data_IF_182597517746
#
_entry.id   IF_182597517746
#
_cell.length_a   1.000
_cell.length_b   1.000
_cell.length_c   1.000
_cell.angle_alpha   90.00
_cell.angle_beta   90.00
_cell.angle_gamma   90.00
#
_symmetry.space_group_name_H-M   'P 1'
#
loop_
_entity.id
_entity.type
_entity.pdbx_description
1 polymer ?
#
# COMPACT_ATOMS: atom_id res chain seq x y z
N UNK A 1 6.40 42.14 -14.36
CA UNK A 1 6.55 40.59 -14.53
C UNK A 1 6.92 39.92 -12.96
N UNK A 2 5.65 39.37 -12.23
CA UNK A 2 6.51 38.69 -11.06
C UNK A 2 6.36 37.13 -11.64
N UNK A 3 7.37 36.42 -11.49
CA UNK A 3 7.62 34.71 -11.80
C UNK A 3 7.06 34.08 -10.58
N UNK A 4 5.89 33.51 -10.43
CA UNK A 4 5.53 32.80 -8.81
C UNK A 4 6.44 31.76 -9.13
N UNK A 5 7.46 31.45 -8.74
CA UNK A 5 8.09 30.31 -7.64
C UNK A 5 7.98 29.06 -8.05
N UNK A 6 8.64 28.23 -8.90
CA UNK A 6 8.67 26.74 -8.26
C UNK A 6 7.61 26.36 -7.32
N UNK A 7 6.82 25.66 -8.17
CA UNK A 7 6.16 24.79 -7.09
C UNK A 7 6.86 23.51 -6.54
N UNK A 8 7.76 24.19 -5.51
CA UNK A 8 8.13 22.88 -4.44
C UNK A 8 7.43 21.86 -4.48
N UNK A 9 8.04 20.97 -5.96
CA UNK A 9 7.24 19.77 -5.14
C UNK A 9 7.71 19.20 -3.55
N UNK A 10 6.48 18.58 -3.57
CA UNK A 10 6.76 18.37 -1.62
C UNK A 10 8.00 17.09 -1.73
N UNK A 11 9.22 17.46 -1.53
CA UNK A 11 10.00 16.12 -1.07
C UNK A 11 9.89 15.68 0.23
N UNK A 12 8.80 14.52 -0.06
CA UNK A 12 8.36 13.54 0.99
C UNK A 12 9.51 12.62 0.95
N UNK A 13 10.31 12.87 2.56
CA UNK A 13 11.30 12.71 3.26
C UNK A 13 11.25 11.36 3.56
N UNK A 14 11.13 9.99 2.76
CA UNK A 14 10.20 8.79 2.98
C UNK A 14 11.40 8.26 4.03
N UNK A 15 12.37 8.90 4.51
CA UNK A 15 12.81 8.09 5.89
C UNK A 15 11.89 8.25 7.38
N UNK A 16 11.05 9.23 7.34
CA UNK A 16 10.44 10.03 8.46
C UNK A 16 9.25 9.11 8.91
N UNK A 17 8.61 8.18 7.78
CA UNK A 17 7.01 7.65 7.60
C UNK A 17 7.55 6.50 8.05
N UNK A 18 6.93 6.21 9.69
CA UNK A 18 6.92 4.80 10.15
C UNK A 18 5.75 4.26 10.15
N UNK A 19 5.68 3.30 8.56
CA UNK A 19 4.32 2.60 8.02
C UNK A 19 3.75 2.19 9.29
N UNK A 20 2.39 1.99 9.03
CA UNK A 20 1.57 0.92 10.34
C UNK A 20 1.84 0.00 10.08
N UNK A 21 2.03 -0.88 11.29
CA UNK A 21 2.40 -2.20 12.04
C UNK A 21 0.99 -3.31 12.08
N UNK A 22 0.86 -4.02 11.05
CA UNK A 22 -0.06 -4.96 11.25
C UNK A 22 0.51 -6.36 11.59
N UNK A 23 0.00 -7.03 12.58
CA UNK A 23 0.66 -8.41 13.36
C UNK A 23 -0.06 -9.41 12.72
N UNK A 24 0.32 -10.38 11.98
CA UNK A 24 -0.77 -11.84 11.93
C UNK A 24 -0.11 -12.89 12.64
N UNK A 25 -1.34 -13.40 13.55
CA UNK A 25 -0.82 -14.44 14.36
C UNK A 25 -1.64 -15.51 14.05
N UNK A 26 -1.58 -16.44 15.16
CA UNK A 26 -2.45 -18.17 15.23
C UNK A 26 -3.79 -17.85 14.40
N UNK A 27 -4.52 -16.45 15.07
CA UNK A 27 -5.71 -16.51 14.16
C UNK A 27 -5.90 -16.40 12.89
N UNK A 28 -4.75 -16.16 12.23
CA UNK A 28 -4.61 -16.45 10.72
C UNK A 28 -5.38 -14.87 10.23
N UNK A 29 -5.51 -14.99 9.11
CA UNK A 29 -6.19 -14.31 8.14
C UNK A 29 -7.57 -13.87 8.08
N UNK A 30 -8.10 -13.29 9.09
CA UNK A 30 -9.50 -13.51 9.51
C UNK A 30 -9.91 -11.91 8.63
N UNK A 31 -11.25 -11.82 8.41
CA UNK A 31 -11.88 -11.05 7.50
C UNK A 31 -11.81 -9.72 8.25
N UNK A 32 -12.32 -9.67 9.68
CA UNK A 32 -11.76 -8.40 10.55
C UNK A 32 -10.17 -7.64 9.98
N UNK A 33 -9.33 -8.70 10.07
CA UNK A 33 -8.14 -8.20 9.94
C UNK A 33 -7.03 -7.58 8.42
N UNK A 34 -7.89 -8.37 6.69
CA UNK A 34 -8.67 -8.28 5.58
C UNK A 34 -8.97 -6.61 6.05
N UNK A 35 -9.75 -6.49 6.50
CA UNK A 35 -10.71 -4.78 6.52
C UNK A 35 -10.07 -4.14 7.47
N UNK A 36 -9.03 -4.01 8.38
CA UNK A 36 -8.12 -4.00 8.85
C UNK A 36 -6.94 -3.08 8.15
N UNK A 37 -6.33 -4.01 7.65
CA UNK A 37 -5.39 -3.68 6.45
C UNK A 37 -5.44 -2.90 5.45
N UNK A 38 -6.99 -2.97 4.57
CA UNK A 38 -7.54 -2.67 3.29
C UNK A 38 -8.01 -0.78 4.20
N UNK A 39 -8.39 -0.69 5.38
CA UNK A 39 -8.52 0.61 5.91
C UNK A 39 -7.38 1.26 6.06
N UNK A 40 -6.17 0.40 6.83
CA UNK A 40 -4.96 1.29 6.76
C UNK A 40 -4.42 1.77 5.51
N UNK A 41 -4.31 0.96 4.83
CA UNK A 41 -3.69 0.92 3.65
C UNK A 41 -4.52 2.27 2.09
N UNK A 42 -5.84 2.61 2.44
CA UNK A 42 -6.53 3.30 2.27
C UNK A 42 -5.87 4.92 2.59
N UNK A 43 -5.74 4.77 3.95
CA UNK A 43 -4.91 6.21 4.86
C UNK A 43 -3.68 6.22 4.67
N UNK A 44 -2.69 5.51 4.42
CA UNK A 44 -1.36 5.11 5.06
C UNK A 44 -0.51 5.28 3.49
N UNK A 45 -1.15 4.29 2.58
CA UNK A 45 -0.41 3.92 1.28
C UNK A 45 0.50 3.38 1.33
N UNK A 46 1.06 3.40 2.41
CA UNK A 46 2.09 2.05 3.18
C UNK A 46 1.37 1.17 4.42
N UNK A 47 1.83 0.05 4.16
CA UNK A 47 1.70 -0.70 5.46
C UNK A 47 2.77 -1.57 5.95
N UNK A 48 3.07 -1.74 7.19
CA UNK A 48 3.34 -3.19 7.18
C UNK A 48 3.11 -4.08 7.64
N UNK A 49 3.66 -5.29 7.18
CA UNK A 49 2.76 -6.71 7.81
C UNK A 49 3.76 -7.79 8.55
N UNK A 50 3.55 -7.90 9.49
CA UNK A 50 4.40 -8.75 9.93
C UNK A 50 3.81 -10.28 10.63
N UNK A 51 4.15 -11.56 9.73
CA UNK A 51 3.63 -12.20 10.00
C UNK A 51 4.30 -13.47 11.19
N UNK A 52 3.81 -13.74 12.15
CA UNK A 52 4.28 -14.78 13.45
C UNK A 52 5.07 -15.84 13.04
N UNK A 53 5.84 -16.87 13.58
CA UNK A 53 6.18 -17.74 12.89
C UNK A 53 5.12 -18.47 12.89
N UNK A 54 4.05 -18.97 13.81
CA UNK A 54 3.33 -19.32 14.32
C UNK A 54 2.37 -19.25 13.04
N UNK A 55 2.22 -18.09 12.18
CA UNK A 55 1.44 -18.09 11.15
C UNK A 55 2.00 -18.69 9.79
N UNK A 56 3.48 -18.61 9.71
CA UNK A 56 3.88 -18.86 8.47
C UNK A 56 4.01 -20.19 8.32
N UNK A 57 4.42 -21.00 8.85
CA UNK A 57 4.01 -22.86 8.83
C UNK A 57 4.29 -23.39 7.51
N UNK A 58 6.14 -23.13 7.18
CA UNK A 58 6.47 -23.81 6.06
C UNK A 58 6.43 -22.91 4.79
N UNK A 59 5.82 -21.86 4.92
CA UNK A 59 5.30 -20.82 3.87
C UNK A 59 6.42 -19.60 3.55
N UNK A 60 7.08 -19.17 2.91
CA UNK A 60 8.05 -18.11 2.98
C UNK A 60 7.13 -16.85 3.02
N UNK A 61 7.67 -15.61 3.95
CA UNK A 61 7.02 -14.27 4.13
C UNK A 61 6.43 -13.68 2.83
N UNK A 62 7.26 -14.15 1.56
CA UNK A 62 6.52 -13.59 -0.19
C UNK A 62 5.35 -14.02 -0.09
N UNK A 63 5.28 -15.76 -0.37
CA UNK A 63 4.18 -16.68 -0.35
C UNK A 63 2.92 -16.11 0.64
N UNK A 64 3.08 -15.71 1.81
CA UNK A 64 1.69 -15.14 2.81
C UNK A 64 1.73 -14.32 2.15
N UNK A 65 2.27 -12.91 1.68
CA UNK A 65 2.12 -11.27 1.36
C UNK A 65 1.59 -11.58 0.13
N UNK A 66 1.81 -12.90 -0.96
CA UNK A 66 1.15 -13.16 -1.98
C UNK A 66 -0.53 -13.52 -1.95
N UNK A 67 -0.72 -14.40 -1.09
CA UNK A 67 -1.86 -15.21 -0.33
C UNK A 67 -2.80 -13.53 0.33
N UNK A 68 -2.40 -12.82 0.65
CA UNK A 68 -3.01 -11.56 1.90
C UNK A 68 -2.78 -10.78 0.32
N UNK A 69 -2.49 -10.13 -0.50
CA UNK A 69 -2.96 -9.53 -2.17
C UNK A 69 -3.68 -10.12 -2.56
N UNK A 70 -4.15 -11.47 -3.05
CA UNK A 70 -5.36 -12.18 -3.22
C UNK A 70 -6.39 -11.91 -2.73
N UNK A 71 -6.41 -12.04 -1.29
CA UNK A 71 -7.15 -11.40 -0.85
C UNK A 71 -8.21 -10.15 -0.21
N UNK A 72 -7.04 -9.15 -0.01
CA UNK A 72 -7.44 -7.86 -0.76
C UNK A 72 -8.16 -7.41 -1.56
N UNK A 73 -7.56 -8.41 -2.66
CA UNK A 73 -7.96 -8.14 -4.09
C UNK A 73 -9.82 -8.34 -4.06
N UNK A 74 -9.58 -10.14 -3.76
CA UNK A 74 -11.27 -10.75 -3.65
C UNK A 74 -12.28 -10.27 -3.01
N UNK A 75 -11.65 -9.40 -1.95
CA UNK A 75 -12.08 -8.61 -0.84
C UNK A 75 -13.12 -7.64 -1.34
N UNK A 76 -12.40 -6.92 -2.42
CA UNK A 76 -13.00 -6.04 -3.26
C UNK A 76 -12.99 -4.42 -2.56
N UNK A 77 -12.16 -4.68 -1.10
CA UNK A 77 -11.89 -3.48 -0.33
C UNK A 77 -11.30 -2.54 -0.46
N UNK A 78 -10.77 -2.00 -1.93
CA UNK A 78 -10.16 -1.05 -2.15
C UNK A 78 -10.82 -0.25 -3.69
N UNK A 79 -10.78 1.21 -3.52
CA UNK A 79 -11.17 1.87 -4.44
C UNK A 79 -11.01 1.51 -6.00
N UNK A 80 -11.65 1.87 -7.24
CA UNK A 80 -10.83 1.91 -8.27
C UNK A 80 -9.72 2.89 -8.37
N UNK A 81 -8.84 2.38 -9.06
CA UNK A 81 -7.37 3.03 -9.30
C UNK A 81 -6.76 3.26 -7.84
N UNK A 82 -6.87 2.68 -6.93
CA UNK A 82 -5.93 2.00 -6.35
C UNK A 82 -5.24 0.93 -6.48
N UNK A 83 -3.98 0.88 -7.00
CA UNK A 83 -2.88 -0.58 -7.15
C UNK A 83 -2.14 -1.20 -6.03
N UNK A 84 -2.90 -2.51 -5.76
CA UNK A 84 -1.55 -3.41 -4.47
C UNK A 84 -0.50 -3.93 -5.01
N UNK A 85 0.46 -3.68 -4.51
CA UNK A 85 2.15 -4.72 -4.50
C UNK A 85 2.81 -4.49 -3.29
N UNK A 86 3.72 -5.58 -3.14
CA UNK A 86 4.14 -5.37 -1.88
C UNK A 86 5.69 -4.80 -2.60
N UNK A 87 5.80 -3.92 -1.97
CA UNK A 87 7.13 -2.72 -1.91
C UNK A 87 8.21 -3.58 -1.74
N UNK A 88 8.01 -4.44 -0.42
CA UNK A 88 9.55 -5.09 0.44
C UNK A 88 9.21 -6.22 0.89
N UNK A 89 10.06 -7.28 0.83
CA UNK A 89 9.79 -8.62 2.04
C UNK A 89 11.31 -8.36 2.72
N UNK A 90 10.98 -8.60 4.32
CA UNK A 90 12.27 -8.59 5.00
C UNK A 90 12.12 -9.69 5.94
N UNK A 91 12.90 -10.89 6.41
CA UNK A 91 12.46 -11.87 7.07
C UNK A 91 11.16 -12.34 7.21
N UNK A 92 10.55 -11.99 8.02
CA UNK A 92 8.76 -12.49 9.04
C UNK A 92 7.91 -11.35 8.11
N UNK A 93 8.44 -10.24 7.50
CA UNK A 93 7.79 -9.32 7.46
C UNK A 93 7.50 -8.61 5.66
N UNK A 94 6.52 -8.12 5.57
CA UNK A 94 6.27 -7.66 3.83
C UNK A 94 5.91 -6.22 4.43
N UNK A 95 6.15 -5.23 3.11
CA UNK A 95 5.69 -4.13 3.25
C UNK A 95 5.30 -4.01 2.10
N UNK A 96 3.64 -3.47 2.10
CA UNK A 96 2.33 -3.19 1.78
C UNK A 96 2.36 -2.13 1.04
N UNK A 97 2.01 -1.64 -0.28
CA UNK A 97 1.79 -0.24 -1.00
C UNK A 97 0.64 -0.58 -1.76
N UNK A 98 0.21 0.74 -1.91
CA UNK A 98 -0.92 1.14 -2.84
C UNK A 98 -0.55 2.05 -3.60
N UNK A 99 -0.75 2.04 -4.93
CA UNK A 99 -0.44 3.23 -5.66
C UNK A 99 -1.71 3.80 -6.43
N UNK A 100 -2.11 5.18 -6.45
CA UNK A 100 -2.97 5.38 -7.05
C UNK A 100 -2.60 5.76 -8.22
N UNK A 101 -3.75 5.20 -9.28
CA UNK A 101 -3.37 4.91 -10.76
C UNK A 101 -4.16 6.24 -10.85
N UNK A 102 -3.68 7.36 -11.37
CA UNK A 102 -4.09 8.92 -11.85
C UNK A 102 -4.61 8.48 -13.44
N UNK A 103 -6.05 8.08 -13.16
CA UNK A 103 -6.94 8.05 -14.20
C UNK A 103 -7.08 9.72 -14.34
N UNK A 104 -6.86 10.00 -15.43
CA UNK A 104 -6.84 11.67 -16.31
C UNK A 104 -6.51 12.76 -15.32
N UNK A 105 -5.62 13.69 -14.79
CA UNK A 105 -5.86 14.67 -14.90
C UNK A 105 -5.63 15.44 -16.47
N UNK A 106 -6.31 16.16 -16.75
CA UNK A 106 -6.34 16.71 -17.98
C UNK A 106 -5.11 17.27 -18.71
N UNK A 107 -5.06 16.35 -20.31
CA UNK A 107 -4.39 17.60 -21.39
C UNK A 107 -4.68 18.34 -21.41
N UNK A 108 -4.72 19.52 -20.30
CA UNK A 108 -5.14 21.14 -20.81
C UNK A 108 -4.03 21.84 -21.86
N UNK A 109 -4.01 21.64 -22.93
CA UNK A 109 -3.09 22.66 -23.78
C UNK A 109 -4.08 22.64 -24.57
N UNK A 110 -4.96 23.07 -25.05
CA UNK A 110 -4.93 24.85 -25.37
C UNK A 110 -3.78 24.83 -26.48
N UNK A 111 -3.46 24.63 -27.59
CA UNK A 111 -3.40 25.53 -28.45
C UNK A 111 -4.41 25.86 -29.27
N UNK A 112 -4.41 27.11 -28.93
CA UNK A 112 -5.64 27.83 -30.04
C UNK A 112 -4.47 29.29 -30.27
N UNK A 113 -5.14 30.24 -31.08
CA UNK A 113 -5.07 29.47 -33.05
C UNK A 113 -4.14 29.78 -33.62
#
# INVERSE_FOLDING_TARGET
>A
MRNPSQRSGRNVNLQAVTPQLVRIGKSGLSPGVVDEIARQLKRHKLVKVKFLRSFIEGKSATDQANDLLALLRAANRLPDGMTLSIAQVRGFTALLAVKVSEAHQGQKAHQSP
#
